data_IF_831375441453
#
_entry.id   IF_831375441453
#
_cell.length_a   1.000
_cell.length_b   1.000
_cell.length_c   1.000
_cell.angle_alpha   90.00
_cell.angle_beta   90.00
_cell.angle_gamma   90.00
#
_symmetry.space_group_name_H-M   'P 1'
#
loop_
_entity.id
_entity.type
_entity.pdbx_description
1 polymer ?
#
# COMPACT_ATOMS: atom_id res chain seq x y z
N UNK A 1 14.36 27.46 36.47
CA UNK A 1 14.37 25.65 36.37
C UNK A 1 15.66 25.18 35.29
N UNK A 2 16.00 24.51 35.44
CA UNK A 2 17.03 24.14 33.82
C UNK A 2 16.02 23.27 32.99
N UNK A 3 15.60 23.37 32.05
CA UNK A 3 15.56 22.00 31.04
C UNK A 3 16.49 21.33 31.41
N UNK A 4 16.77 20.18 31.46
CA UNK A 4 18.16 19.19 31.06
C UNK A 4 17.78 18.87 29.52
N UNK A 5 18.91 19.42 28.73
CA UNK A 5 19.41 19.34 27.78
C UNK A 5 19.75 17.42 27.70
N UNK A 6 18.56 16.87 27.43
CA UNK A 6 18.97 14.99 27.43
C UNK A 6 19.46 15.05 26.00
N UNK A 7 20.64 14.21 26.25
CA UNK A 7 21.22 14.15 24.46
C UNK A 7 20.23 12.49 24.83
N UNK A 8 19.63 12.52 23.38
CA UNK A 8 19.01 10.87 23.56
C UNK A 8 19.04 10.41 22.00
N UNK A 9 19.29 9.23 21.87
CA UNK A 9 19.24 8.27 20.42
C UNK A 9 17.83 7.95 19.92
N UNK A 10 17.54 8.66 19.64
CA UNK A 10 16.27 8.54 18.11
C UNK A 10 16.49 8.13 16.73
N UNK A 11 14.96 7.97 16.41
CA UNK A 11 14.55 7.37 15.13
C UNK A 11 14.02 8.72 14.87
N UNK A 12 14.22 9.42 13.93
CA UNK A 12 13.34 10.64 12.86
C UNK A 12 13.02 10.20 11.74
N UNK A 13 11.62 10.66 11.65
CA UNK A 13 11.07 10.03 10.49
C UNK A 13 10.22 11.82 9.95
N UNK A 14 10.11 11.53 8.86
CA UNK A 14 9.80 12.98 8.47
C UNK A 14 8.94 11.83 7.05
N UNK A 15 7.29 12.50 7.11
CA UNK A 15 6.59 12.27 6.05
C UNK A 15 6.00 13.26 4.94
N UNK A 16 5.87 13.30 4.56
CA UNK A 16 5.81 14.63 3.34
C UNK A 16 4.20 14.21 2.18
N UNK A 17 3.12 14.84 2.61
CA UNK A 17 2.29 14.76 1.30
C UNK A 17 2.32 15.18 -0.24
N UNK A 18 2.59 14.23 -0.91
CA UNK A 18 2.31 14.46 -2.52
C UNK A 18 1.23 14.33 -2.60
N UNK A 19 0.78 15.75 -4.06
CA UNK A 19 -0.61 16.42 -4.29
C UNK A 19 -1.24 16.94 -3.59
N UNK A 20 -0.58 17.25 -2.72
CA UNK A 20 -1.08 19.03 -1.73
C UNK A 20 -1.49 20.11 -3.01
N UNK A 21 -0.69 20.10 -3.30
CA UNK A 21 -0.65 21.70 -4.44
C UNK A 21 -1.72 21.44 -5.28
N UNK A 22 -1.69 20.03 -6.15
CA UNK A 22 -3.60 20.13 -7.08
C UNK A 22 -4.61 19.54 -6.08
N UNK A 23 -4.55 19.44 -5.07
CA UNK A 23 -5.83 19.49 -3.72
C UNK A 23 -6.26 21.09 -3.58
N UNK A 24 -5.29 22.00 -3.51
CA UNK A 24 -6.03 23.33 -3.36
C UNK A 24 -6.21 23.91 -4.67
N UNK A 25 -5.55 23.65 -6.08
CA UNK A 25 -6.32 23.91 -7.02
C UNK A 25 -7.11 23.53 -7.59
N UNK A 26 -7.51 22.26 -7.11
CA UNK A 26 -9.11 21.86 -7.77
C UNK A 26 -10.24 21.90 -6.61
N UNK A 27 -9.81 21.62 -5.08
CA UNK A 27 -10.64 22.22 -4.02
C UNK A 27 -11.30 23.30 -3.38
N UNK A 28 -10.45 24.21 -3.84
CA UNK A 28 -10.20 25.94 -2.98
C UNK A 28 -9.14 25.43 -1.67
N UNK A 29 -8.87 26.19 -1.24
CA UNK A 29 -8.05 26.49 0.12
C UNK A 29 -9.12 25.53 1.91
N UNK A 30 -9.76 26.12 1.08
CA UNK A 30 -10.83 25.93 2.57
C UNK A 30 -11.09 24.38 2.71
N UNK A 31 -11.52 23.66 1.92
CA UNK A 31 -11.66 22.20 1.99
C UNK A 31 -10.35 21.22 1.76
N UNK A 32 -9.34 21.73 0.84
CA UNK A 32 -8.13 21.12 0.70
C UNK A 32 -7.26 21.24 1.96
N UNK A 33 -7.69 22.46 3.01
CA UNK A 33 -6.80 22.58 4.13
C UNK A 33 -7.57 21.46 5.33
N UNK A 34 -8.62 20.87 5.05
CA UNK A 34 -9.45 20.03 5.84
C UNK A 34 -9.11 18.72 5.54
N UNK A 35 -9.27 18.49 4.07
CA UNK A 35 -8.54 17.04 3.70
C UNK A 35 -7.22 16.70 4.21
N UNK A 36 -6.10 17.99 4.12
CA UNK A 36 -4.92 17.87 4.43
C UNK A 36 -4.42 17.50 6.08
N UNK A 37 -5.24 18.29 6.79
CA UNK A 37 -5.13 17.96 8.54
C UNK A 37 -5.99 16.70 8.98
N UNK A 38 -6.88 16.10 7.59
CA UNK A 38 -7.25 14.82 8.21
C UNK A 38 -6.29 13.58 7.96
N UNK A 39 -5.79 13.66 6.92
CA UNK A 39 -4.13 12.90 6.41
C UNK A 39 -3.45 13.19 7.71
N UNK A 40 -3.38 14.34 8.16
CA UNK A 40 -2.21 14.18 9.27
C UNK A 40 -2.50 14.00 10.56
N UNK A 41 -3.75 13.64 10.53
CA UNK A 41 -4.45 13.26 12.02
C UNK A 41 -3.95 11.75 11.58
N UNK A 42 -4.28 11.43 10.77
CA UNK A 42 -4.38 9.55 10.43
C UNK A 42 -2.71 9.35 10.76
N UNK A 43 -2.14 10.32 10.19
CA UNK A 43 -0.16 9.99 10.34
C UNK A 43 -0.20 9.85 11.85
N UNK A 44 -0.48 10.57 12.55
CA UNK A 44 -0.39 10.81 13.94
C UNK A 44 -1.01 9.84 14.49
N UNK A 45 -2.01 9.05 14.32
CA UNK A 45 -2.63 7.76 15.00
C UNK A 45 -1.71 6.61 14.73
N UNK A 46 -1.14 6.87 13.55
CA UNK A 46 0.01 5.63 13.25
C UNK A 46 1.37 5.86 14.36
N UNK A 47 1.46 7.27 14.04
CA UNK A 47 2.50 7.21 14.85
C UNK A 47 2.34 6.81 16.31
N UNK A 48 1.32 7.29 16.91
CA UNK A 48 1.42 6.82 18.73
C UNK A 48 1.02 5.67 18.59
N UNK A 49 0.38 4.66 17.65
CA UNK A 49 0.43 3.13 18.00
C UNK A 49 0.94 2.66 17.82
N UNK A 50 2.66 2.84 17.32
CA UNK A 50 3.69 2.45 17.19
C UNK A 50 4.76 3.19 18.46
N UNK A 51 4.07 3.64 19.59
CA UNK A 51 5.11 4.39 20.25
C UNK A 51 5.98 5.49 20.16
N UNK A 52 5.61 6.11 18.71
CA UNK A 52 6.46 7.50 17.97
C UNK A 52 5.39 8.87 18.86
N UNK A 53 5.96 9.50 19.20
CA UNK A 53 5.40 11.66 18.96
C UNK A 53 5.64 11.97 17.78
N UNK A 54 4.42 12.81 17.60
CA UNK A 54 4.78 14.01 16.53
C UNK A 54 5.30 15.04 17.50
N UNK A 55 6.53 15.53 16.45
CA UNK A 55 6.99 17.15 17.31
C UNK A 55 6.23 17.96 16.80
N UNK A 56 6.54 18.23 15.11
CA UNK A 56 5.77 19.24 14.70
C UNK A 56 5.45 18.68 13.09
N UNK A 57 3.97 19.68 12.95
CA UNK A 57 4.13 19.72 11.16
C UNK A 57 4.78 21.11 11.01
N UNK A 58 5.04 20.99 9.60
CA UNK A 58 5.77 22.24 8.37
C UNK A 58 4.88 22.00 7.24
N UNK A 59 3.74 22.70 7.18
CA UNK A 59 2.87 22.62 6.15
C UNK A 59 2.19 21.49 6.06
N UNK A 60 2.11 20.62 4.56
CA UNK A 60 1.89 18.94 4.83
C UNK A 60 3.13 17.93 5.40
N UNK A 61 3.97 18.25 5.41
CA UNK A 61 4.87 17.93 6.22
C UNK A 61 4.95 17.31 7.71
N UNK A 62 4.82 16.29 8.34
CA UNK A 62 5.21 15.37 9.39
C UNK A 62 6.40 15.77 10.21
N UNK A 63 6.87 15.59 11.19
CA UNK A 63 8.25 15.24 12.05
C UNK A 63 7.98 14.38 13.22
N UNK A 64 8.50 13.47 12.93
CA UNK A 64 7.80 12.67 14.39
C UNK A 64 9.31 11.91 14.93
N UNK A 65 9.64 11.45 15.83
CA UNK A 65 10.61 10.87 16.51
C UNK A 65 9.74 9.15 17.65
N UNK A 66 10.74 8.43 17.63
CA UNK A 66 10.42 7.07 18.15
C UNK A 66 11.48 6.75 18.61
N UNK A 67 11.61 6.05 19.94
CA UNK A 67 12.65 5.59 21.02
C UNK A 67 13.47 4.10 19.86
N UNK A 68 12.80 3.44 19.58
CA UNK A 68 13.52 2.44 18.62
C UNK A 68 13.25 2.36 16.66
N UNK A 69 14.19 1.98 16.38
CA UNK A 69 14.16 2.05 15.23
C UNK A 69 13.07 1.22 14.39
N UNK A 70 12.84 -0.03 14.58
CA UNK A 70 11.98 -0.99 14.15
C UNK A 70 10.74 -0.59 14.46
N UNK A 71 10.12 0.35 14.96
CA UNK A 71 9.02 1.12 15.56
C UNK A 71 8.36 2.00 14.42
N UNK A 72 9.82 2.68 13.93
CA UNK A 72 9.94 3.53 13.43
C UNK A 72 9.33 3.70 11.59
N UNK A 73 10.50 1.94 11.45
CA UNK A 73 10.21 1.36 10.07
C UNK A 73 8.51 1.10 10.51
N UNK A 74 8.37 0.27 10.83
CA UNK A 74 6.92 -0.43 11.17
C UNK A 74 5.84 0.98 11.23
N UNK A 75 5.84 1.99 11.33
CA UNK A 75 4.93 2.73 11.17
C UNK A 75 5.21 3.76 9.74
N UNK A 76 6.50 3.50 9.56
CA UNK A 76 6.36 4.38 7.93
C UNK A 76 5.88 3.16 6.92
N UNK A 77 5.77 1.66 7.10
CA UNK A 77 5.62 1.25 6.02
C UNK A 77 3.77 1.27 6.54
N UNK A 78 3.17 1.01 7.91
CA UNK A 78 1.70 1.31 8.30
C UNK A 78 1.51 2.89 7.57
N UNK A 79 1.50 4.19 7.58
CA UNK A 79 1.87 4.96 6.58
C UNK A 79 1.37 4.87 5.36
N UNK A 80 2.24 4.36 4.50
CA UNK A 80 2.64 3.80 2.94
C UNK A 80 0.94 3.38 2.95
N UNK A 81 1.12 2.31 3.55
CA UNK A 81 -0.38 1.33 3.32
C UNK A 81 -1.33 2.17 3.47
N UNK A 82 -2.12 3.10 4.75
CA UNK A 82 -3.07 3.71 4.63
C UNK A 82 -2.72 4.70 3.58
N UNK A 83 -2.23 5.21 2.74
CA UNK A 83 -2.34 6.32 2.04
C UNK A 83 -2.04 5.33 0.58
N UNK A 84 -1.68 4.20 0.66
CA UNK A 84 -2.25 3.62 -0.70
C UNK A 84 -3.27 3.12 -0.79
N UNK A 85 -4.51 2.74 -0.18
CA UNK A 85 -5.69 2.33 0.00
C UNK A 85 -6.50 2.48 0.16
N UNK A 86 -6.61 4.18 1.04
CA UNK A 86 -7.56 5.12 1.73
C UNK A 86 -7.59 6.57 1.23
N UNK A 87 -6.51 7.40 0.35
CA UNK A 87 -7.09 8.84 0.17
C UNK A 87 -6.69 8.90 -1.52
N UNK A 88 -7.87 8.51 -1.86
CA UNK A 88 -8.76 8.74 -3.13
C UNK A 88 -9.49 10.01 -2.85
N UNK A 89 -10.04 10.83 -3.52
CA UNK A 89 -11.09 11.83 -3.11
C UNK A 89 -11.37 11.72 -4.84
N UNK A 90 -12.53 11.50 -4.41
CA UNK A 90 -13.47 11.73 -6.14
C UNK A 90 -13.93 12.63 -6.21
N UNK A 91 -13.06 14.05 -7.12
CA UNK A 91 -14.10 15.24 -7.46
C UNK A 91 -14.66 15.22 -8.99
N UNK A 92 -15.86 15.84 -9.15
CA UNK A 92 -16.05 16.05 -10.50
C UNK A 92 -15.28 16.17 -11.48
N UNK A 93 -13.82 16.32 -11.63
CA UNK A 93 -13.12 16.73 -12.46
C UNK A 93 -12.02 15.21 -12.23
N UNK A 94 -12.18 14.21 -11.77
CA UNK A 94 -11.47 13.12 -11.29
C UNK A 94 -10.78 13.15 -10.03
N UNK A 95 -10.47 11.59 -9.64
CA UNK A 95 -9.80 11.18 -8.51
C UNK A 95 -8.93 11.88 -8.15
N UNK A 96 -7.99 12.41 -7.32
CA UNK A 96 -6.80 12.54 -6.20
C UNK A 96 -6.47 12.02 -5.59
N UNK A 97 -5.19 11.58 -5.83
CA UNK A 97 -4.91 10.21 -4.99
C UNK A 97 -3.47 11.07 -4.09
N UNK A 98 -4.07 11.43 -2.62
CA UNK A 98 -2.89 11.66 -1.74
C UNK A 98 -1.64 10.59 -1.64
N UNK A 99 -0.41 10.83 -1.56
CA UNK A 99 0.63 9.92 -1.38
C UNK A 99 1.73 10.62 -0.65
N UNK A 100 2.40 9.84 0.24
CA UNK A 100 3.37 9.74 1.00
C UNK A 100 4.96 9.76 0.93
N UNK A 101 5.93 10.76 1.09
CA UNK A 101 7.26 10.25 0.75
C UNK A 101 7.58 10.80 2.41
N UNK A 102 8.45 9.37 2.07
CA UNK A 102 8.95 9.03 4.02
C UNK A 102 10.11 9.22 3.74
N UNK A 103 10.93 9.76 4.55
CA UNK A 103 12.96 10.20 4.94
C UNK A 103 13.08 9.23 6.06
N UNK A 104 13.75 8.42 7.12
CA UNK A 104 14.15 8.31 8.07
C UNK A 104 15.38 8.05 8.28
N UNK A 105 16.08 8.22 9.68
CA UNK A 105 17.63 8.07 10.35
C UNK A 105 17.63 8.11 11.21
N UNK A 106 18.60 7.46 11.92
CA UNK A 106 18.60 7.33 13.48
C UNK A 106 19.77 7.98 14.05
N UNK A 107 19.91 8.67 15.29
CA UNK A 107 21.31 9.12 16.15
C UNK A 107 20.77 9.90 17.01
N UNK A 108 22.30 10.44 17.55
CA UNK A 108 21.83 11.41 18.82
C UNK A 108 21.78 12.70 18.51
N UNK A 109 20.65 12.84 19.32
CA UNK A 109 19.72 13.86 19.48
C UNK A 109 19.61 14.66 20.57
N UNK A 110 19.32 16.54 20.44
CA UNK A 110 18.89 17.06 21.39
C UNK A 110 17.69 16.77 21.23
N UNK A 111 17.11 16.67 23.00
CA UNK A 111 15.60 16.91 22.95
C UNK A 111 14.81 18.25 23.98
N UNK A 112 14.47 19.26 23.43
CA UNK A 112 13.93 20.54 24.22
C UNK A 112 12.73 20.02 24.08
N UNK A 113 11.72 21.03 25.27
CA UNK A 113 10.57 20.90 25.48
C UNK A 113 9.29 20.67 24.31
N UNK A 114 9.42 21.04 22.83
CA UNK A 114 8.94 21.17 22.33
C UNK A 114 9.24 20.64 20.51
N UNK A 115 10.96 20.88 20.44
CA UNK A 115 11.18 20.60 19.30
C UNK A 115 12.51 19.52 19.63
N UNK A 116 13.09 18.78 18.61
CA UNK A 116 14.44 18.06 18.50
C UNK A 116 14.92 18.26 17.74
N UNK A 117 16.44 18.49 17.92
CA UNK A 117 17.79 19.25 17.03
C UNK A 117 18.56 18.32 17.44
N UNK A 118 19.27 18.43 16.48
CA UNK A 118 20.90 17.47 15.73
C UNK A 118 20.93 17.14 14.49
N UNK A 119 22.20 16.49 14.00
CA UNK A 119 22.56 16.28 12.59
C UNK A 119 22.04 15.08 12.27
N UNK A 120 21.06 14.38 12.99
CA UNK A 120 19.92 13.35 12.62
C UNK A 120 18.72 13.92 12.02
N UNK A 121 18.34 14.87 12.72
CA UNK A 121 17.01 15.72 12.35
C UNK A 121 17.31 16.42 10.86
N UNK A 122 18.47 16.80 10.28
CA UNK A 122 18.90 16.98 9.28
C UNK A 122 19.25 15.94 7.68
N UNK A 123 19.49 14.70 8.38
CA UNK A 123 19.56 13.68 8.00
C UNK A 123 18.58 12.96 6.98
N UNK A 124 17.43 12.91 8.43
CA UNK A 124 16.64 12.11 7.81
C UNK A 124 15.57 13.53 6.77
N UNK A 125 15.03 14.64 6.83
CA UNK A 125 15.18 15.84 6.35
C UNK A 125 15.65 15.56 4.74
N UNK A 126 16.79 15.08 4.94
CA UNK A 126 17.73 14.73 3.59
C UNK A 126 17.24 13.35 3.06
N UNK A 127 16.55 12.91 3.79
CA UNK A 127 16.05 11.06 2.79
C UNK A 127 14.64 11.23 2.37
N UNK A 128 13.99 12.06 3.01
CA UNK A 128 12.26 12.41 2.51
C UNK A 128 12.93 13.06 1.20
N UNK A 129 13.46 14.37 1.23
CA UNK A 129 14.19 15.11 0.09
C UNK A 129 14.24 14.17 -1.53
N UNK A 130 15.00 13.14 -1.05
CA UNK A 130 15.30 11.90 -2.06
C UNK A 130 14.26 10.90 -2.22
N UNK A 131 13.30 10.87 -1.38
CA UNK A 131 12.18 10.13 -1.72
C UNK A 131 11.52 10.47 -2.97
N UNK A 132 11.01 9.46 -3.24
CA UNK A 132 9.90 9.12 -4.65
C UNK A 132 8.47 9.46 -4.32
N UNK A 133 7.69 9.55 -4.81
CA UNK A 133 6.02 9.32 -4.21
C UNK A 133 6.05 7.89 -4.16
N UNK A 134 5.62 7.16 -2.52
CA UNK A 134 5.47 6.01 -2.31
C UNK A 134 6.93 5.51 -2.04
N UNK A 135 7.77 6.22 -1.79
CA UNK A 135 8.91 5.65 -1.37
C UNK A 135 9.28 5.42 0.36
N UNK A 136 9.79 4.56 1.17
CA UNK A 136 10.62 5.31 2.42
C UNK A 136 12.40 4.62 2.04
N UNK A 137 12.72 6.19 2.32
CA UNK A 137 14.23 6.13 1.97
C UNK A 137 14.81 6.38 3.49
N UNK A 138 16.04 5.52 3.54
CA UNK A 138 16.94 5.70 4.92
C UNK A 138 18.18 5.53 4.60
N UNK A 139 18.94 5.41 5.91
CA UNK A 139 20.39 5.36 5.82
C UNK A 139 20.91 4.05 6.00
N UNK A 140 22.18 3.40 5.83
CA UNK A 140 22.75 2.48 6.30
C UNK A 140 22.80 2.11 8.48
N UNK A 141 23.12 3.50 9.05
CA UNK A 141 22.76 3.24 10.22
C UNK A 141 21.38 3.28 11.00
N UNK A 142 20.54 3.02 9.94
CA UNK A 142 19.21 2.56 10.38
C UNK A 142 18.87 0.83 10.13
N UNK A 143 19.38 0.61 8.69
CA UNK A 143 19.28 -1.07 8.98
C UNK A 143 19.77 -1.43 9.40
N UNK A 144 21.38 -1.23 9.91
CA UNK A 144 21.99 -1.97 10.53
C UNK A 144 21.30 -2.58 11.95
N UNK A 145 20.48 -1.30 12.40
CA UNK A 145 19.92 -2.16 13.57
C UNK A 145 18.13 -2.68 13.31
N UNK A 146 17.97 -3.11 12.06
CA UNK A 146 16.96 -3.60 12.28
C UNK A 146 17.12 -5.04 12.26
N UNK A 147 16.07 -6.06 13.05
CA UNK A 147 15.78 -7.13 12.93
C UNK A 147 16.31 -7.91 11.35
N UNK A 148 16.53 -9.16 11.66
CA UNK A 148 17.18 -9.82 9.76
C UNK A 148 15.75 -9.70 9.05
N UNK A 149 14.25 -9.70 9.61
CA UNK A 149 13.21 -9.42 8.53
C UNK A 149 13.79 -8.66 8.03
N UNK A 150 13.29 -7.85 8.49
CA UNK A 150 12.64 -5.91 8.50
C UNK A 150 14.09 -6.15 7.62
N UNK A 151 15.45 -5.96 7.93
CA UNK A 151 16.43 -5.75 7.00
C UNK A 151 16.40 -6.53 5.96
N UNK A 152 15.72 -7.48 5.82
CA UNK A 152 15.68 -8.15 4.39
C UNK A 152 14.57 -7.91 3.37
N UNK A 153 13.98 -6.82 4.21
CA UNK A 153 12.96 -6.14 3.49
C UNK A 153 13.45 -4.51 2.99
N UNK A 154 14.83 -3.91 2.88
CA UNK A 154 15.62 -3.18 1.96
C UNK A 154 16.55 -3.48 1.18
N UNK A 155 17.05 -2.34 0.46
CA UNK A 155 17.77 -2.16 -0.60
C UNK A 155 18.30 -1.52 -0.67
N UNK A 156 19.54 -1.42 -1.12
CA UNK A 156 20.91 -0.49 -1.48
C UNK A 156 20.25 0.19 -2.86
N UNK A 157 20.10 1.81 -2.61
CA UNK A 157 19.79 2.46 -4.14
C UNK A 157 20.42 3.15 -4.37
N UNK A 158 21.43 4.01 -4.07
CA UNK A 158 22.28 4.90 -3.90
C UNK A 158 23.41 5.27 -3.25
N UNK A 159 24.23 5.72 -3.15
CA UNK A 159 25.59 6.75 -2.43
C UNK A 159 25.29 8.49 -2.50
N UNK A 160 24.47 9.07 -1.63
CA UNK A 160 24.73 10.18 -1.68
C UNK A 160 26.28 11.27 -0.80
N UNK A 161 26.51 11.98 -1.54
CA UNK A 161 27.22 12.64 -0.98
C UNK A 161 26.54 13.91 -0.13
N UNK A 162 27.30 13.91 1.34
CA UNK A 162 26.82 14.58 2.34
C UNK A 162 27.37 15.96 1.91
N UNK A 163 26.90 17.25 1.66
CA UNK A 163 27.27 18.52 1.84
C UNK A 163 27.84 18.95 2.74
N UNK A 164 28.86 19.50 3.00
CA UNK A 164 30.32 19.67 4.24
C UNK A 164 30.39 18.06 5.08
N UNK A 165 30.60 17.31 4.58
CA UNK A 165 31.21 16.20 5.30
C UNK A 165 31.76 15.13 3.88
N UNK A 166 33.31 14.43 3.94
CA UNK A 166 33.90 13.90 3.51
C UNK A 166 33.38 12.59 3.03
N UNK A 167 32.12 11.94 4.03
CA UNK A 167 31.78 10.55 3.71
C UNK A 167 30.59 10.73 3.05
N UNK A 168 30.18 9.53 1.85
CA UNK A 168 28.58 9.06 1.65
C UNK A 168 28.31 8.53 2.32
N UNK A 169 26.86 8.54 2.25
CA UNK A 169 25.52 8.31 2.87
C UNK A 169 25.27 6.98 2.16
N UNK A 170 25.00 5.61 2.41
CA UNK A 170 24.30 4.99 1.52
C UNK A 170 23.13 4.68 1.71
N UNK A 171 22.21 4.88 1.04
CA UNK A 171 20.53 5.13 0.71
C UNK A 171 20.14 3.75 0.64
N UNK A 172 18.98 3.49 1.26
CA UNK A 172 18.34 2.20 1.06
C UNK A 172 16.77 2.61 0.98
N UNK A 173 16.22 1.66 0.49
CA UNK A 173 14.62 2.02 0.45
C UNK A 173 14.41 0.99 0.91
N UNK A 174 12.97 0.93 1.97
CA UNK A 174 12.61 0.42 2.86
C UNK A 174 11.73 0.03 1.58
N UNK A 175 11.20 -1.77 1.73
CA UNK A 175 10.24 -2.31 0.41
C UNK A 175 8.86 -2.83 0.88
N UNK A 176 8.16 -1.55 1.20
CA UNK A 176 6.72 -1.90 2.25
C UNK A 176 5.97 -2.28 1.11
N UNK A 177 5.66 -2.63 -0.06
CA UNK A 177 4.97 -3.34 -1.00
C UNK A 177 5.63 -4.82 -1.01
N UNK A 178 5.21 -5.53 -0.84
CA UNK A 178 5.37 -6.76 -0.94
C UNK A 178 5.30 -7.23 -2.17
N UNK A 179 6.45 -7.20 -3.30
CA UNK A 179 6.15 -7.28 -4.39
C UNK A 179 6.30 -8.86 -4.04
N UNK A 180 5.84 -10.23 -4.74
CA UNK A 180 6.08 -11.96 -4.73
C UNK A 180 7.55 -12.03 -4.49
N UNK A 181 7.86 -12.45 -3.08
CA UNK A 181 9.12 -12.91 -3.31
C UNK A 181 8.82 -14.40 -2.14
N UNK A 182 8.95 -15.36 -2.65
CA UNK A 182 8.57 -16.46 -1.76
C UNK A 182 9.86 -16.48 -0.73
N UNK A 183 8.55 -16.15 0.52
CA UNK A 183 9.84 -16.46 2.42
C UNK A 183 9.25 -17.15 2.80
N UNK A 184 9.43 -18.87 2.93
CA UNK A 184 9.36 -19.53 4.32
C UNK A 184 9.83 -18.91 5.31
N UNK A 185 8.44 -18.26 6.17
CA UNK A 185 9.15 -17.58 7.64
C UNK A 185 8.02 -18.37 8.63
N UNK A 186 8.91 -18.41 9.73
CA UNK A 186 8.19 -19.24 10.83
C UNK A 186 7.49 -17.80 11.99
N UNK A 187 6.24 -17.96 12.32
CA UNK A 187 5.37 -17.42 13.23
C UNK A 187 6.00 -16.33 14.03
N UNK A 188 5.17 -15.20 13.90
CA UNK A 188 4.93 -13.89 14.31
C UNK A 188 3.50 -13.69 13.94
N UNK A 189 2.89 -13.80 15.31
CA UNK A 189 1.66 -13.12 15.53
C UNK A 189 1.73 -11.32 15.51
N UNK A 190 1.07 -11.31 14.20
CA UNK A 190 1.25 -9.46 13.84
C UNK A 190 -0.87 -9.97 13.54
N UNK A 191 -1.75 -9.31 14.76
CA UNK A 191 -3.21 -9.19 14.32
C UNK A 191 -3.81 -9.10 12.88
N UNK A 192 -3.97 -10.02 12.33
CA UNK A 192 -4.20 -10.04 10.86
C UNK A 192 -4.75 -8.74 10.24
N UNK A 193 -4.42 -7.86 10.02
CA UNK A 193 -4.75 -6.91 9.02
C UNK A 193 -5.93 -8.00 7.68
N UNK A 194 -6.96 -7.40 7.43
CA UNK A 194 -8.04 -8.54 6.81
C UNK A 194 -7.26 -8.42 5.65
N UNK A 195 -6.96 -9.68 5.16
CA UNK A 195 -6.24 -10.24 4.25
C UNK A 195 -7.54 -10.07 2.90
N UNK A 196 -7.03 -9.00 1.94
CA UNK A 196 -8.02 -9.51 0.81
C UNK A 196 -8.10 -10.74 -0.06
N UNK A 197 -9.40 -10.73 0.16
CA UNK A 197 -9.76 -12.26 -0.40
C UNK A 197 -11.07 -12.28 -1.31
N UNK A 198 -11.09 -12.96 -2.62
CA UNK A 198 -12.16 -13.20 -3.63
C UNK A 198 -12.48 -14.16 -3.38
N UNK A 199 -13.96 -14.53 -2.87
CA UNK A 199 -14.69 -15.82 -2.98
C UNK A 199 -15.36 -15.92 -4.30
N UNK A 200 -15.40 -16.97 -4.82
CA UNK A 200 -16.01 -17.46 -5.77
C UNK A 200 -17.14 -18.29 -5.75
N UNK A 201 -17.89 -18.42 -6.13
CA UNK A 201 -19.75 -19.70 -6.20
C UNK A 201 -19.68 -19.75 -7.31
N UNK A 202 -20.23 -21.35 -7.16
CA UNK A 202 -20.55 -21.77 -8.51
C UNK A 202 -21.11 -23.31 -8.15
N UNK A 203 -22.52 -23.50 -8.26
CA UNK A 203 -23.21 -24.40 -7.63
C UNK A 203 -23.44 -24.42 -6.35
N UNK A 204 -22.85 -25.87 -5.49
CA UNK A 204 -22.31 -26.20 -4.45
C UNK A 204 -20.58 -26.01 -4.22
N UNK A 205 -19.72 -26.12 -5.28
CA UNK A 205 -18.44 -25.26 -5.25
C UNK A 205 -18.27 -24.02 -5.01
N UNK A 206 -17.48 -23.64 -3.55
CA UNK A 206 -16.88 -22.25 -3.64
C UNK A 206 -15.40 -22.28 -3.15
N UNK A 207 -14.84 -21.65 -4.32
CA UNK A 207 -13.53 -21.14 -4.46
C UNK A 207 -12.86 -19.80 -3.34
N UNK A 208 -11.81 -20.14 -3.16
CA UNK A 208 -10.64 -18.54 -2.36
C UNK A 208 -9.62 -18.17 -3.32
N UNK A 209 -9.52 -17.22 -4.34
CA UNK A 209 -8.28 -16.33 -4.73
C UNK A 209 -7.79 -15.54 -3.49
N UNK A 210 -6.71 -15.99 -3.17
CA UNK A 210 -5.87 -14.61 -1.97
C UNK A 210 -4.26 -14.85 -2.03
N UNK A 211 -4.07 -14.67 -1.27
CA UNK A 211 -2.18 -14.69 -1.31
C UNK A 211 -1.66 -15.93 -0.97
N UNK A 212 -2.31 -16.83 -1.11
CA UNK A 212 -2.11 -18.52 -0.94
C UNK A 212 -2.30 -19.20 -1.88
N UNK A 213 -3.46 -18.86 -2.77
CA UNK A 213 -3.93 -19.01 -3.73
C UNK A 213 -4.26 -17.53 -5.07
N UNK A 214 -2.74 -17.38 -5.68
CA UNK A 214 -3.11 -15.85 -6.43
C UNK A 214 -3.65 -16.33 -7.53
N UNK A 215 -4.01 -17.67 -8.12
CA UNK A 215 -4.76 -17.45 -9.50
C UNK A 215 -5.70 -18.96 -9.43
N UNK A 216 -6.58 -18.62 -10.31
CA UNK A 216 -7.63 -19.51 -10.38
C UNK A 216 -8.34 -19.88 -11.91
N UNK A 217 -8.19 -20.53 -12.56
CA UNK A 217 -8.63 -20.67 -14.13
C UNK A 217 -10.62 -21.71 -13.63
N UNK A 218 -11.09 -20.63 -15.05
CA UNK A 218 -12.04 -20.84 -15.31
C UNK A 218 -12.59 -21.56 -16.56
N UNK A 219 -13.51 -22.03 -16.92
CA UNK A 219 -13.32 -22.79 -18.15
C UNK A 219 -14.67 -24.19 -18.20
N UNK A 220 -14.73 -24.33 -19.28
CA UNK A 220 -15.48 -25.64 -19.50
C UNK A 220 -14.89 -26.71 -19.48
N UNK A 221 -13.70 -27.04 -19.37
CA UNK A 221 -12.80 -28.57 -18.80
C UNK A 221 -12.81 -28.74 -17.79
N UNK A 222 -12.79 -29.99 -17.69
CA UNK A 222 -12.16 -30.52 -15.87
C UNK A 222 -10.73 -29.86 -15.56
N UNK A 223 -10.01 -29.09 -16.68
CA UNK A 223 -8.56 -28.94 -16.21
C UNK A 223 -8.52 -27.89 -15.65
N UNK A 224 -9.86 -26.89 -15.79
CA UNK A 224 -10.12 -25.34 -15.03
C UNK A 224 -10.00 -25.70 -13.57
N UNK A 225 -10.06 -25.11 -12.62
CA UNK A 225 -9.64 -25.29 -11.83
C UNK A 225 -11.71 -24.96 -11.39
N UNK A 226 -12.21 -24.33 -11.66
CA UNK A 226 -13.39 -23.98 -12.04
C UNK A 226 -14.47 -24.39 -12.91
N UNK A 227 -15.29 -25.57 -13.03
CA UNK A 227 -15.51 -25.81 -14.22
C UNK A 227 -17.09 -25.19 -14.79
N UNK A 228 -17.11 -24.88 -15.82
CA UNK A 228 -18.70 -23.79 -16.03
C UNK A 228 -19.30 -24.91 -16.92
N UNK A 229 -20.62 -25.29 -17.13
CA UNK A 229 -21.39 -25.92 -18.19
C UNK A 229 -21.86 -25.24 -18.72
N UNK A 230 -21.11 -24.45 -19.92
CA UNK A 230 -21.39 -23.75 -20.53
C UNK A 230 -21.26 -23.78 -22.52
N UNK A 231 -21.77 -23.97 -23.11
CA UNK A 231 -21.80 -24.71 -24.83
C UNK A 231 -20.47 -23.04 -25.15
N UNK A 232 -20.49 -22.04 -25.04
CA UNK A 232 -19.78 -21.15 -25.47
C UNK A 232 -18.92 -20.67 -24.76
N UNK A 233 -18.21 -21.43 -23.38
CA UNK A 233 -17.17 -21.69 -22.82
C UNK A 233 -16.03 -22.29 -23.01
N UNK A 234 -15.21 -21.31 -23.50
CA UNK A 234 -13.80 -21.93 -24.04
C UNK A 234 -13.43 -23.19 -22.71
N UNK A 235 -12.15 -24.34 -23.22
CA UNK A 235 -11.80 -24.87 -22.51
C UNK A 235 -11.38 -24.46 -20.75
N UNK A 236 -10.34 -23.53 -21.16
CA UNK A 236 -9.53 -22.62 -20.52
C UNK A 236 -10.16 -21.14 -20.67
N UNK A 237 -11.66 -20.53 -20.11
CA UNK A 237 -11.69 -19.24 -20.38
C UNK A 237 -11.46 -18.41 -20.22
N UNK A 238 -11.13 -18.27 -18.73
CA UNK A 238 -10.86 -16.74 -18.04
C UNK A 238 -10.14 -17.11 -17.11
N UNK A 239 -9.25 -16.31 -16.24
CA UNK A 239 -8.71 -16.79 -14.90
C UNK A 239 -8.89 -16.05 -14.03
N UNK A 240 -8.70 -15.74 -12.82
CA UNK A 240 -9.02 -15.10 -11.80
C UNK A 240 -7.42 -14.63 -11.12
N UNK A 241 -6.90 -13.42 -11.41
CA UNK A 241 -5.42 -13.19 -10.49
C UNK A 241 -5.42 -12.21 -9.23
N UNK A 242 -4.77 -12.91 -8.39
CA UNK A 242 -4.67 -11.58 -6.99
C UNK A 242 -3.19 -10.75 -7.50
N UNK A 243 -3.24 -9.84 -7.15
CA UNK A 243 -1.70 -8.61 -8.03
C UNK A 243 -1.45 -7.19 -6.98
N UNK A 244 -1.39 -7.59 -6.45
CA UNK A 244 -1.15 -6.01 -5.44
C UNK A 244 -2.06 -6.14 -4.23
N UNK A 245 -3.03 -7.12 -3.86
CA UNK A 245 -3.90 -6.52 -2.76
C UNK A 245 -5.20 -6.43 -3.49
N UNK A 246 -5.46 -6.95 -5.05
CA UNK A 246 -6.30 -6.35 -5.91
C UNK A 246 -6.69 -7.80 -7.02
N UNK A 247 -8.01 -8.17 -7.20
CA UNK A 247 -8.11 -9.04 -7.55
C UNK A 247 -8.70 -8.71 -10.01
N UNK A 248 -7.78 -9.64 -10.60
CA UNK A 248 -8.28 -9.40 -11.75
C UNK A 248 -8.53 -10.41 -12.65
N UNK A 249 -9.99 -10.23 -13.29
CA UNK A 249 -10.52 -10.91 -14.52
C UNK A 249 -9.83 -11.00 -15.43
N UNK A 250 -9.21 -12.05 -15.94
CA UNK A 250 -8.33 -12.07 -17.26
C UNK A 250 -9.05 -12.76 -17.93
N UNK A 251 -9.89 -12.36 -19.47
CA UNK A 251 -9.94 -13.22 -20.50
C UNK A 251 -9.02 -13.45 -21.63
N UNK A 252 -9.14 -14.64 -21.95
CA UNK A 252 -8.71 -15.50 -23.04
C UNK A 252 -8.98 -16.12 -23.84
N UNK A 253 -10.62 -16.13 -24.03
CA UNK A 253 -11.55 -16.93 -24.58
C UNK A 253 -11.46 -16.37 -26.06
N UNK A 254 -12.19 -17.41 -26.84
CA UNK A 254 -13.01 -17.10 -28.28
C UNK A 254 -14.22 -15.97 -28.02
N UNK A 255 -14.80 -16.02 -27.29
CA UNK A 255 -16.40 -15.72 -27.38
C UNK A 255 -16.81 -14.49 -26.09
N UNK A 256 -15.00 -14.40 -25.37
CA UNK A 256 -15.22 -13.33 -24.35
C UNK A 256 -16.00 -13.69 -23.23
N UNK A 257 -15.59 -12.82 -22.12
CA UNK A 257 -16.43 -13.00 -20.47
C UNK A 257 -17.20 -11.75 -20.09
N UNK A 258 -18.65 -11.82 -19.65
CA UNK A 258 -19.21 -10.58 -19.34
C UNK A 258 -19.01 -10.94 -17.77
N UNK A 259 -19.06 -9.71 -17.26
CA UNK A 259 -18.60 -9.13 -16.00
C UNK A 259 -19.96 -8.37 -15.77
N UNK A 260 -20.59 -8.48 -14.09
CA UNK A 260 -21.49 -7.81 -13.31
C UNK A 260 -21.46 -7.52 -12.44
N UNK A 261 -20.94 -6.08 -12.22
CA UNK A 261 -21.01 -5.61 -11.01
C UNK A 261 -21.93 -4.74 -10.14
N UNK A 262 -22.08 -4.39 -9.07
CA UNK A 262 -23.07 -3.99 -8.24
C UNK A 262 -23.77 -2.76 -9.15
N UNK A 263 -22.43 -2.13 -9.87
CA UNK A 263 -22.90 -0.91 -10.76
C UNK A 263 -22.84 -0.90 -12.56
N UNK A 264 -22.19 -1.90 -13.12
CA UNK A 264 -22.12 -1.54 -14.57
C UNK A 264 -22.28 -3.49 -14.84
N UNK A 265 -22.42 -3.42 -16.16
CA UNK A 265 -22.03 -4.90 -16.89
C UNK A 265 -20.59 -4.38 -17.70
N UNK A 266 -19.96 -5.20 -17.46
CA UNK A 266 -18.47 -4.98 -18.82
C UNK A 266 -18.67 -6.18 -19.34
N UNK A 267 -17.79 -6.16 -20.77
CA UNK A 267 -17.58 -7.09 -21.95
C UNK A 267 -16.36 -7.14 -21.90
N UNK A 268 -15.20 -7.97 -21.82
CA UNK A 268 -14.01 -8.44 -21.97
C UNK A 268 -13.91 -9.78 -23.18
N UNK A 269 -12.82 -9.26 -24.02
CA UNK A 269 -12.56 -10.35 -24.92
C UNK A 269 -10.86 -9.89 -25.07
N UNK A 270 -9.91 -11.28 -24.56
CA UNK A 270 -8.99 -10.96 -24.45
C UNK A 270 -8.01 -9.12 -23.71
N UNK A 271 -8.82 -9.06 -22.69
CA UNK A 271 -9.08 -8.18 -22.09
C UNK A 271 -8.84 -8.46 -20.51
N UNK A 272 -8.58 -7.06 -19.54
CA UNK A 272 -8.62 -7.77 -18.15
C UNK A 272 -9.48 -6.71 -17.21
N UNK A 273 -10.27 -6.93 -16.84
CA UNK A 273 -10.78 -6.14 -15.37
C UNK A 273 -10.61 -6.54 -14.02
N UNK A 274 -10.71 -4.88 -13.20
CA UNK A 274 -10.68 -5.64 -11.83
C UNK A 274 -11.86 -5.81 -11.33
N UNK A 275 -11.71 -6.37 -10.28
CA UNK A 275 -13.23 -7.20 -9.46
C UNK A 275 -13.02 -6.30 -8.03
N UNK A 276 -13.92 -6.28 -7.74
CA UNK A 276 -14.67 -5.43 -6.93
C UNK A 276 -15.99 -5.63 -6.44
N UNK A 277 -15.99 -5.38 -4.91
CA UNK A 277 -17.18 -5.56 -4.53
C UNK A 277 -17.85 -6.97 -4.52
N UNK A 278 -18.95 -7.23 -5.23
CA UNK A 278 -19.80 -8.71 -5.54
C UNK A 278 -20.46 -8.33 -6.83
N UNK A 279 -20.42 -9.38 -7.25
CA UNK A 279 -21.07 -9.31 -8.71
C UNK A 279 -20.88 -10.82 -9.54
N UNK A 280 -21.08 -10.95 -10.78
CA UNK A 280 -21.32 -12.35 -11.19
C UNK A 280 -20.41 -12.26 -12.46
N UNK A 281 -20.07 -13.40 -13.05
CA UNK A 281 -19.15 -14.08 -13.97
C UNK A 281 -20.35 -14.91 -14.95
N UNK A 282 -20.21 -15.20 -16.31
CA UNK A 282 -21.11 -15.39 -17.52
C UNK A 282 -19.46 -15.62 -18.59
N UNK A 283 -19.62 -16.70 -19.05
CA UNK A 283 -18.85 -17.08 -19.58
C UNK A 283 -18.93 -17.42 -21.16
N UNK A 284 -18.94 -16.60 -22.07
CA UNK A 284 -19.41 -16.60 -23.44
C UNK A 284 -20.57 -16.31 -23.77
N UNK A 285 -21.61 -16.24 -22.30
CA UNK A 285 -22.94 -15.81 -22.83
C UNK A 285 -23.56 -14.71 -22.07
N UNK A 286 -24.05 -13.63 -23.16
CA UNK A 286 -24.34 -12.37 -22.01
C UNK A 286 -25.62 -12.25 -20.95
N UNK A 287 -25.27 -11.67 -20.17
CA UNK A 287 -26.76 -11.93 -19.11
C UNK A 287 -27.85 -11.76 -19.72
N UNK A 288 -28.22 -10.92 -20.91
CA UNK A 288 -29.44 -10.96 -21.25
C UNK A 288 -30.46 -11.69 -21.94
N UNK A 289 -29.15 -12.80 -22.17
CA UNK A 289 -29.79 -13.92 -22.60
C UNK A 289 -30.16 -15.29 -21.70
N UNK A 290 -29.72 -14.64 -20.11
CA UNK A 290 -30.37 -14.92 -18.97
C UNK A 290 -29.30 -16.63 -18.93
N UNK A 291 -27.98 -16.56 -18.48
CA UNK A 291 -27.26 -18.04 -18.58
C UNK A 291 -27.58 -18.49 -17.09
N UNK A 292 -27.64 -19.61 -17.39
CA UNK A 292 -27.79 -20.44 -16.70
C UNK A 292 -26.98 -20.66 -15.27
N UNK A 293 -25.58 -20.80 -16.18
CA UNK A 293 -24.02 -21.28 -15.60
C UNK A 293 -23.47 -20.03 -14.95
N UNK A 294 -23.67 -19.06 -14.21
CA UNK A 294 -23.13 -18.27 -13.37
C UNK A 294 -21.83 -18.17 -12.36
N UNK A 295 -20.88 -18.13 -12.46
CA UNK A 295 -20.18 -17.66 -11.23
C UNK A 295 -20.23 -16.41 -10.44
N UNK A 296 -20.65 -16.10 -9.36
CA UNK A 296 -20.53 -15.31 -8.69
C UNK A 296 -19.31 -15.17 -7.37
N UNK A 297 -19.34 -13.94 -7.32
CA UNK A 297 -17.91 -13.42 -6.89
C UNK A 297 -17.71 -11.95 -5.94
N UNK A 298 -17.57 -12.25 -4.42
CA UNK A 298 -17.57 -11.24 -3.57
C UNK A 298 -16.01 -11.16 -3.11
N UNK A 299 -16.06 -9.90 -3.33
CA UNK A 299 -14.48 -9.62 -2.76
C UNK A 299 -14.24 -8.74 -1.05
N UNK A 300 -13.51 -9.57 -0.72
CA UNK A 300 -13.30 -9.37 1.37
C UNK A 300 -12.51 -8.77 1.22
N UNK A 301 -12.39 -7.36 2.45
CA UNK A 301 -10.88 -7.04 2.58
C UNK A 301 -10.52 -6.11 2.63
N UNK A 302 -10.84 -4.91 1.12
CA UNK A 302 -10.08 -4.23 0.78
C UNK A 302 -10.44 -3.10 1.56
#
# INVERSE_FOLDING_TARGET
MSASNQASHLAILFADLSGSTRLYELLGDSVARLQIAECLRRIEEVVVEHGGKVVKTIGDEVMCTFPEVESAVIAACGMQELFNDACVEDTADGSIALSLRIGLHAGPTLVESTDVFGDAVNVAARMVAQAKVGQIITTRVVVDQLPSLLRGNTRLIDHAPVKGKRDTFELFEVMWQQDDVTRMSPDIVVKPARRAQLTLKHGSSTLVVDDHRPQIVLGRSKAADLTVVESLASRLHARIEYRRGKFFLVDQSTNGTYVRNDTDDAFLRREEALLTGSGAISLGRPFVEKPQDLVEFEVQGT
#
